data_IF_399198288144
#
_entry.id   IF_399198288144
#
_cell.length_a   1.000
_cell.length_b   1.000
_cell.length_c   1.000
_cell.angle_alpha   90.00
_cell.angle_beta   90.00
_cell.angle_gamma   90.00
#
_symmetry.space_group_name_H-M   'P 1'
#
loop_
_entity.id
_entity.type
_entity.pdbx_description
1 polymer ?
#
# COMPACT_ATOMS: atom_id res chain seq x y z
N UNK A 1 -19.73 -17.44 5.39
CA UNK A 1 -18.85 -16.77 3.81
C UNK A 1 -18.74 -15.30 4.79
N UNK A 2 -17.24 -15.44 5.31
CA UNK A 2 -17.01 -14.51 5.96
C UNK A 2 -17.15 -12.72 5.88
N UNK A 3 -18.13 -12.44 6.44
CA UNK A 3 -18.64 -11.06 5.97
C UNK A 3 -17.32 -10.09 6.26
N UNK A 4 -16.05 -10.29 6.58
CA UNK A 4 -14.99 -9.20 6.87
C UNK A 4 -14.13 -9.34 5.65
N UNK A 5 -14.05 -10.77 4.91
CA UNK A 5 -13.53 -11.30 3.72
C UNK A 5 -14.32 -10.24 2.67
N UNK A 6 -15.66 -10.39 2.43
CA UNK A 6 -16.10 -9.88 1.28
C UNK A 6 -15.95 -8.11 1.28
N UNK A 7 -15.89 -7.81 2.86
CA UNK A 7 -15.26 -5.87 2.67
C UNK A 7 -13.73 -5.85 2.48
N UNK A 8 -12.90 -6.75 2.97
CA UNK A 8 -11.51 -6.43 2.41
C UNK A 8 -11.51 -6.35 0.83
N UNK A 9 -12.21 -7.58 -0.20
CA UNK A 9 -12.35 -7.36 -1.06
C UNK A 9 -12.79 -6.65 -1.90
N UNK A 10 -13.66 -6.04 -1.35
CA UNK A 10 -14.07 -4.42 -1.90
C UNK A 10 -13.09 -3.14 -1.13
N UNK A 11 -12.45 -3.63 -0.15
CA UNK A 11 -11.24 -2.66 0.12
C UNK A 11 -9.75 -2.41 -1.12
N UNK A 12 -9.27 -3.84 -1.45
CA UNK A 12 -8.38 -4.11 -2.59
C UNK A 12 -9.09 -3.82 -3.84
N UNK A 13 -9.91 -3.87 -4.44
CA UNK A 13 -11.09 -3.39 -5.33
C UNK A 13 -10.84 -1.94 -5.67
N UNK A 14 -11.08 -1.07 -4.73
CA UNK A 14 -11.29 0.23 -4.07
C UNK A 14 -9.91 0.77 -4.47
N UNK A 15 -9.20 0.48 -3.94
CA UNK A 15 -7.74 0.74 -3.89
C UNK A 15 -7.18 0.56 -5.68
N UNK A 16 -7.01 -1.18 -5.99
CA UNK A 16 -7.18 -1.19 -7.60
C UNK A 16 -7.72 0.03 -8.31
N UNK A 17 -9.04 0.74 -8.26
CA UNK A 17 -9.97 1.20 -9.51
C UNK A 17 -9.33 2.74 -8.85
N UNK A 18 -8.88 2.85 -7.70
CA UNK A 18 -8.26 4.40 -7.85
C UNK A 18 -6.65 4.38 -7.96
N UNK A 19 -5.79 3.67 -7.88
CA UNK A 19 -4.84 3.57 -8.08
C UNK A 19 -4.44 3.61 -9.27
N UNK A 20 -5.62 2.81 -10.50
CA UNK A 20 -5.06 2.66 -11.72
C UNK A 20 -5.91 4.02 -12.66
N UNK A 21 -6.98 4.65 -12.01
CA UNK A 21 -7.27 5.67 -12.37
C UNK A 21 -6.25 7.09 -12.45
N UNK A 22 -5.83 7.05 -11.19
CA UNK A 22 -4.85 8.06 -11.05
C UNK A 22 -2.87 7.96 -11.50
N UNK A 23 -3.02 7.15 -11.88
CA UNK A 23 -1.77 6.56 -12.32
C UNK A 23 -0.79 7.70 -13.13
N UNK A 24 -1.15 8.67 -13.53
CA UNK A 24 -0.56 9.93 -14.11
C UNK A 24 -0.28 11.42 -12.89
N UNK A 25 -1.12 10.74 -11.67
CA UNK A 25 -1.09 12.19 -10.83
C UNK A 25 -0.19 11.21 -9.80
N UNK A 26 -0.30 9.93 -9.25
CA UNK A 26 0.96 9.32 -8.35
C UNK A 26 1.84 9.18 -9.23
N UNK A 27 2.46 9.49 -10.43
CA UNK A 27 4.04 9.40 -11.36
C UNK A 27 4.31 10.94 -11.42
N UNK A 28 3.16 12.13 -11.07
CA UNK A 28 3.92 13.66 -11.15
C UNK A 28 3.91 13.76 -9.27
N UNK A 29 3.22 12.83 -8.87
CA UNK A 29 3.80 13.32 -7.11
C UNK A 29 5.12 12.24 -7.09
N UNK A 30 5.17 11.04 -7.35
CA UNK A 30 6.53 10.77 -7.10
C UNK A 30 7.79 11.69 -7.24
N UNK A 31 7.61 11.98 -8.60
CA UNK A 31 8.98 13.35 -8.81
C UNK A 31 9.16 13.79 -7.90
N UNK A 32 7.71 14.69 -7.51
CA UNK A 32 8.27 16.11 -6.60
C UNK A 32 8.56 15.06 -5.35
N UNK A 33 7.84 14.27 -5.05
CA UNK A 33 8.62 13.45 -3.35
C UNK A 33 9.93 13.08 -3.74
N UNK A 34 10.41 12.31 -4.87
CA UNK A 34 11.49 12.19 -4.67
C UNK A 34 12.57 13.13 -4.31
N UNK A 35 12.26 14.09 -5.57
CA UNK A 35 13.27 15.39 -5.36
C UNK A 35 13.19 15.73 -3.85
N UNK A 36 11.92 15.74 -3.28
CA UNK A 36 12.20 16.63 -2.30
C UNK A 36 13.36 15.74 -0.69
N UNK A 37 12.68 14.54 -1.01
CA UNK A 37 13.43 13.63 0.09
C UNK A 37 14.82 13.36 -0.14
N UNK A 38 15.06 13.56 -1.39
CA UNK A 38 16.56 13.18 -1.80
C UNK A 38 17.31 14.52 -1.55
N UNK A 39 17.05 16.00 -1.38
CA UNK A 39 17.65 17.16 -0.42
C UNK A 39 17.42 16.98 0.81
N UNK A 40 16.26 16.46 1.50
CA UNK A 40 15.65 16.75 2.54
C UNK A 40 16.59 15.60 3.73
N UNK A 41 17.48 14.65 3.04
CA UNK A 41 18.23 13.23 3.66
C UNK A 41 19.48 13.63 3.15
N UNK A 42 20.14 14.74 2.30
CA UNK A 42 21.12 15.32 1.90
C UNK A 42 22.33 14.34 1.39
N UNK A 43 21.23 13.02 0.66
CA UNK A 43 22.08 12.35 0.03
C UNK A 43 22.70 12.77 -1.05
N UNK A 44 23.80 12.77 -1.18
CA UNK A 44 25.02 13.29 -2.45
C UNK A 44 24.99 12.06 -3.81
N UNK A 45 25.32 12.75 -4.49
CA UNK A 45 26.09 12.15 -5.84
C UNK A 45 24.76 11.70 -6.40
N UNK A 46 23.86 12.10 -6.42
CA UNK A 46 22.51 12.25 -7.65
C UNK A 46 22.68 13.36 -8.72
N UNK A 47 23.27 12.67 -9.94
CA UNK A 47 22.64 13.53 -11.22
C UNK A 47 21.37 13.49 -11.67
N UNK A 48 21.14 13.58 -12.97
CA UNK A 48 19.75 13.71 -13.64
C UNK A 48 19.48 12.12 -14.13
N UNK A 49 20.85 11.71 -14.29
CA UNK A 49 20.53 9.76 -14.92
C UNK A 49 20.16 9.11 -13.64
N UNK A 50 20.58 9.35 -12.38
CA UNK A 50 20.13 8.39 -11.01
C UNK A 50 18.64 8.98 -10.85
N UNK A 51 18.52 9.95 -10.69
CA UNK A 51 17.20 10.11 -10.44
C UNK A 51 16.18 9.70 -11.28
N UNK A 52 16.29 9.95 -12.42
CA UNK A 52 15.70 9.41 -13.20
C UNK A 52 15.43 7.65 -13.00
N UNK A 53 16.55 6.68 -13.09
CA UNK A 53 16.52 5.38 -12.39
C UNK A 53 15.83 5.15 -11.38
N UNK A 54 15.70 5.76 -10.79
CA UNK A 54 15.08 6.12 -9.08
C UNK A 54 13.72 6.29 -9.86
N UNK A 55 13.16 6.96 -10.01
CA UNK A 55 11.71 7.64 -10.95
C UNK A 55 11.27 6.36 -11.65
N UNK A 56 12.26 5.35 -12.50
CA UNK A 56 11.82 4.63 -13.16
C UNK A 56 11.36 3.12 -12.42
N UNK A 57 12.19 2.29 -11.18
CA UNK A 57 12.15 1.77 -10.13
C UNK A 57 10.74 2.75 -9.17
N UNK A 58 10.59 3.77 -9.11
CA UNK A 58 9.19 4.14 -8.37
C UNK A 58 8.21 3.95 -9.26
N UNK A 59 7.96 3.80 -10.74
CA UNK A 59 7.17 4.08 -11.96
C UNK A 59 6.75 2.47 -11.67
N UNK A 60 8.03 1.36 -11.83
CA UNK A 60 7.49 0.10 -11.62
C UNK A 60 7.17 0.07 -10.34
N UNK A 61 7.84 0.35 -9.31
CA UNK A 61 6.62 -0.11 -8.43
C UNK A 61 5.10 0.23 -8.13
N UNK A 62 4.93 1.11 -8.33
CA UNK A 62 3.39 1.44 -8.87
C UNK A 62 2.58 0.43 -9.48
N UNK A 63 3.17 0.33 -10.57
CA UNK A 63 2.36 -1.00 -11.45
C UNK A 63 2.47 -2.12 -10.82
N UNK A 64 3.96 -2.82 -9.99
CA UNK A 64 3.53 -4.01 -8.92
C UNK A 64 2.62 -4.23 -7.98
N UNK A 65 2.25 -2.60 -7.26
CA UNK A 65 1.42 -2.66 -6.62
C UNK A 65 0.37 -2.52 -7.17
N UNK A 66 -0.14 -2.11 -7.65
CA UNK A 66 -1.63 -2.31 -8.86
C UNK A 66 -1.72 -3.55 -8.65
N UNK A 67 -0.97 -4.45 -9.21
CA UNK A 67 -1.08 -5.80 -9.53
C UNK A 67 -1.07 -6.44 -8.67
N UNK A 68 -0.97 -5.85 -7.03
CA UNK A 68 -0.68 -6.64 -6.04
C UNK A 68 -2.26 -6.58 -5.44
N UNK A 69 -2.98 -5.18 -6.03
CA UNK A 69 -4.52 -4.88 -5.20
C UNK A 69 -5.27 -5.89 -6.51
N UNK A 70 -4.86 -6.19 -7.56
CA UNK A 70 -5.47 -6.86 -8.55
C UNK A 70 -6.67 -7.89 -7.97
N UNK A 71 -7.97 -7.86 -7.90
CA UNK A 71 -8.93 -8.56 -7.46
C UNK A 71 -8.52 -10.21 -7.61
N UNK A 72 -8.18 -10.12 -8.96
CA UNK A 72 -8.21 -11.75 -9.28
C UNK A 72 -6.88 -12.21 -9.22
N UNK A 73 -5.79 -11.74 -8.77
CA UNK A 73 -4.63 -11.63 -8.17
C UNK A 73 -4.41 -11.95 -6.58
N UNK A 74 -5.33 -11.40 -5.87
CA UNK A 74 -5.37 -11.01 -4.38
C UNK A 74 -5.96 -12.41 -3.88
N UNK A 75 -7.07 -12.91 -4.71
CA UNK A 75 -7.89 -14.02 -4.59
C UNK A 75 -7.03 -15.01 -4.33
N UNK A 76 -5.75 -15.37 -5.17
CA UNK A 76 -4.49 -16.48 -4.80
C UNK A 76 -3.92 -16.41 -3.60
N UNK A 77 -3.31 -15.03 -3.72
CA UNK A 77 -2.45 -14.41 -1.87
C UNK A 77 -3.00 -15.56 -0.66
N UNK A 78 -4.54 -14.82 -0.52
CA UNK A 78 -4.96 -15.45 0.99
C UNK A 78 -6.05 -16.69 0.92
N UNK A 79 -6.71 -17.39 0.02
CA UNK A 79 -7.56 -18.54 -0.02
C UNK A 79 -6.50 -19.82 -0.29
N UNK A 80 -5.46 -19.89 -0.19
CA UNK A 80 -4.68 -21.14 0.31
C UNK A 80 -4.35 -21.41 1.51
N UNK A 81 -5.22 -22.66 2.20
CA UNK A 81 -5.47 -23.19 3.31
C UNK A 81 -4.01 -23.34 3.82
N UNK A 82 -2.74 -23.55 3.43
CA UNK A 82 -1.34 -23.12 3.81
C UNK A 82 -0.67 -22.01 4.27
N UNK A 83 -1.44 -21.22 4.43
CA UNK A 83 -0.89 -19.62 4.27
C UNK A 83 -0.66 -19.08 5.62
N UNK A 84 -1.06 -19.16 6.97
CA UNK A 84 -0.60 -19.05 8.07
C UNK A 84 1.05 -18.43 7.97
N UNK A 85 1.45 -19.28 7.88
CA UNK A 85 2.87 -19.34 7.75
C UNK A 85 4.01 -18.64 7.06
N UNK A 86 3.11 -18.43 5.67
CA UNK A 86 3.69 -18.06 4.22
C UNK A 86 3.12 -16.53 4.54
N UNK A 87 1.89 -16.48 4.59
CA UNK A 87 1.66 -14.94 4.87
C UNK A 87 2.45 -13.87 6.34
N UNK A 88 2.55 -15.22 7.33
CA UNK A 88 3.43 -14.06 8.08
C UNK A 88 4.79 -13.98 7.69
N UNK A 89 5.00 -14.87 6.82
CA UNK A 89 7.02 -14.48 6.22
C UNK A 89 6.53 -13.54 4.94
N UNK A 90 5.56 -13.17 4.22
CA UNK A 90 4.97 -12.24 3.55
C UNK A 90 4.96 -11.16 4.20
N UNK A 91 4.02 -10.66 5.48
CA UNK A 91 4.12 -9.52 6.44
C UNK A 91 5.54 -9.54 6.53
N UNK A 92 6.65 -10.27 6.57
CA UNK A 92 7.68 -9.83 6.65
C UNK A 92 8.92 -9.48 5.60
N UNK A 93 8.26 -9.07 4.79
CA UNK A 93 8.79 -9.47 3.24
C UNK A 93 10.03 -8.31 3.47
N UNK A 94 11.60 -9.03 3.64
CA UNK A 94 12.39 -8.51 4.11
C UNK A 94 12.75 -7.28 4.91
N UNK A 95 12.11 -6.05 4.39
CA UNK A 95 13.15 -4.53 5.15
C UNK A 95 11.59 -3.95 6.16
N UNK A 96 11.10 -4.63 6.03
CA UNK A 96 9.18 -4.15 6.53
C UNK A 96 8.39 -4.93 7.51
N UNK A 97 8.43 -4.38 8.76
CA UNK A 97 7.69 -5.64 9.66
C UNK A 97 5.84 -4.83 10.01
N UNK A 98 5.28 -5.79 8.70
CA UNK A 98 4.21 -4.73 8.45
C UNK A 98 3.02 -5.78 9.11
N UNK A 99 3.23 -6.65 10.33
CA UNK A 99 2.50 -7.20 11.06
C UNK A 99 1.69 -6.85 12.17
N UNK A 100 1.59 -5.59 12.20
CA UNK A 100 1.17 -4.61 13.13
C UNK A 100 -0.04 -4.15 12.21
N UNK A 101 0.21 -3.58 11.26
CA UNK A 101 -0.54 -2.90 9.97
C UNK A 101 -1.80 -3.83 9.61
N UNK A 102 -1.00 -4.87 9.50
CA UNK A 102 -2.31 -6.08 8.84
C UNK A 102 -3.28 -6.60 10.24
N UNK A 103 -2.82 -6.46 11.43
CA UNK A 103 -3.49 -6.58 12.38
C UNK A 103 -4.59 -5.82 12.19
N UNK A 104 -4.39 -4.32 12.30
CA UNK A 104 -5.03 -3.33 12.74
C UNK A 104 -6.29 -3.37 11.14
N UNK A 105 -5.78 -3.67 10.15
CA UNK A 105 -6.61 -3.57 8.96
C UNK A 105 -7.70 -4.54 9.25
N UNK A 106 -7.63 -5.62 9.78
CA UNK A 106 -8.38 -6.75 10.04
C UNK A 106 -9.28 -6.92 11.29
N UNK A 107 -8.97 -5.97 12.00
CA UNK A 107 -10.06 -6.20 13.58
C UNK A 107 -10.75 -4.78 12.73
N UNK A 108 -10.07 -3.83 12.21
CA UNK A 108 -10.75 -2.72 11.65
C UNK A 108 -12.43 -3.07 10.66
N UNK A 109 -11.77 -4.08 9.32
CA UNK A 109 -12.86 -4.91 8.79
C UNK A 109 -13.70 -5.98 9.62
N UNK A 110 -13.47 -6.03 10.52
CA UNK A 110 -13.87 -7.39 11.41
C UNK A 110 -14.98 -6.18 12.06
N UNK A 111 -14.69 -5.19 12.96
CA UNK A 111 -15.68 -4.39 13.38
C UNK A 111 -16.58 -3.63 12.69
N UNK A 112 -15.75 -3.24 11.73
CA UNK A 112 -16.95 -2.63 10.28
C UNK A 112 -18.12 -3.58 9.76
N UNK A 113 -18.05 -4.77 9.78
CA UNK A 113 -18.52 -5.92 9.38
C UNK A 113 -19.92 -6.71 10.26
N UNK A 114 -19.24 -6.57 11.49
CA UNK A 114 -20.51 -6.91 12.52
C UNK A 114 -21.00 -5.43 12.95
N UNK A 115 -20.57 -4.33 12.67
CA UNK A 115 -21.58 -3.55 13.30
C UNK A 115 -22.39 -2.94 11.89
N UNK A 116 -22.51 -3.14 10.44
CA UNK A 116 -23.27 -2.72 9.77
C UNK A 116 -23.67 -3.60 8.56
N UNK A 117 -23.42 -4.48 8.22
CA UNK A 117 -23.84 -5.69 7.32
C UNK A 117 -25.51 -5.65 7.17
N UNK A 118 -26.65 -5.03 7.93
CA UNK A 118 -27.57 -5.67 7.75
C UNK A 118 -28.64 -4.26 6.71
N UNK A 119 -27.72 -2.71 6.50
CA UNK A 119 -28.49 -1.80 6.04
C UNK A 119 -27.51 -1.11 4.71
N UNK A 120 -26.66 -1.17 4.76
CA UNK A 120 -25.66 -0.48 3.81
C UNK A 120 -24.92 -1.31 2.69
N UNK A 121 -24.13 -0.72 1.17
CA UNK A 121 -23.47 -1.29 0.08
C UNK A 121 -21.80 -1.79 1.09
N UNK A 122 -21.45 -2.34 0.49
CA UNK A 122 -20.03 -2.59 0.93
C UNK A 122 -18.95 -1.42 0.26
N UNK A 123 -19.08 -0.86 -0.66
CA UNK A 123 -18.13 0.51 -0.77
C UNK A 123 -18.23 1.34 -0.20
N UNK A 124 -19.38 1.95 0.03
CA UNK A 124 -18.93 3.16 1.09
C UNK A 124 -17.92 2.49 2.57
N UNK A 125 -18.29 1.09 2.92
CA UNK A 125 -17.81 0.56 3.81
C UNK A 125 -15.92 0.58 4.29
N UNK A 126 -16.12 0.11 2.83
CA UNK A 126 -14.60 0.12 2.12
C UNK A 126 -14.04 1.16 1.53
N UNK A 127 -14.73 2.13 1.47
CA UNK A 127 -14.17 3.85 1.66
C UNK A 127 -13.92 4.14 2.86
N UNK A 128 -14.71 3.93 4.00
CA UNK A 128 -14.22 4.07 5.08
C UNK A 128 -13.19 3.52 5.82
N UNK A 129 -12.76 2.33 5.71
CA UNK A 129 -11.93 0.95 5.86
C UNK A 129 -10.58 2.16 5.19
N UNK A 130 -10.55 2.00 3.93
CA UNK A 130 -9.42 2.97 3.43
C UNK A 130 -8.75 4.08 3.89
N UNK A 131 -10.13 5.15 4.22
CA UNK A 131 -9.48 6.36 5.45
C UNK A 131 -9.21 6.66 6.60
N UNK A 132 -9.54 4.98 6.98
CA UNK A 132 -9.27 4.84 8.33
C UNK A 132 -7.92 3.81 8.72
N UNK A 133 -7.24 3.24 7.60
CA UNK A 133 -6.05 2.33 7.92
C UNK A 133 -5.39 2.53 6.53
N UNK A 134 -5.67 3.52 5.37
CA UNK A 134 -4.67 3.63 4.08
C UNK A 134 -4.66 2.55 3.92
N UNK A 135 -4.17 2.38 2.44
CA UNK A 135 -3.12 1.33 1.75
C UNK A 135 -2.13 0.05 2.38
N UNK A 136 -2.84 -0.71 2.68
CA UNK A 136 -1.62 -2.02 3.53
C UNK A 136 -0.41 -2.31 2.34
N UNK A 137 0.21 -2.70 2.89
CA UNK A 137 1.14 -2.06 4.04
C UNK A 137 1.86 -0.87 3.82
N UNK A 138 1.57 0.00 3.55
CA UNK A 138 2.44 1.63 3.45
C UNK A 138 2.40 2.07 4.00
N UNK A 139 1.75 1.90 5.33
CA UNK A 139 2.32 2.64 6.67
C UNK A 139 3.03 1.96 7.52
N UNK A 140 3.36 0.99 7.01
CA UNK A 140 4.60 0.06 7.61
C UNK A 140 6.00 0.64 6.69
N UNK A 141 5.77 1.21 5.36
CA UNK A 141 7.26 0.94 4.82
C UNK A 141 7.61 2.72 4.84
N UNK A 142 6.24 3.40 5.18
CA UNK A 142 6.73 4.68 5.39
C UNK A 142 7.27 4.86 6.96
N UNK A 143 6.66 4.42 8.20
CA UNK A 143 7.36 4.46 9.60
C UNK A 143 8.75 3.84 9.69
N UNK A 144 8.85 3.00 8.64
CA UNK A 144 10.44 1.81 9.03
C UNK A 144 11.42 2.74 8.16
N UNK A 145 11.20 3.51 7.22
CA UNK A 145 11.88 4.19 6.75
C UNK A 145 12.08 5.65 7.77
N UNK A 146 10.93 6.11 7.98
CA UNK A 146 11.54 6.85 8.97
C UNK A 146 12.51 6.91 9.99
N UNK A 147 12.56 5.71 10.39
CA UNK A 147 13.09 4.66 11.56
C UNK A 147 14.64 5.06 11.61
N UNK A 148 14.88 4.30 9.68
CA UNK A 148 15.96 4.26 9.01
C UNK A 148 15.81 4.21 7.93
N UNK A 149 15.97 6.03 7.46
CA UNK A 149 15.91 6.14 6.36
C UNK A 149 17.73 5.94 5.23
N UNK A 150 17.20 5.00 3.92
CA UNK A 150 18.48 4.19 3.46
C UNK A 150 17.95 4.48 1.67
N UNK A 151 18.51 4.60 1.14
CA UNK A 151 19.07 4.82 -0.33
C UNK A 151 18.43 3.67 -0.98
N UNK A 152 18.24 2.46 -0.44
CA UNK A 152 17.74 1.39 -0.95
C UNK A 152 16.20 1.47 -0.49
N UNK A 153 15.89 1.84 0.61
CA UNK A 153 14.51 1.94 0.82
C UNK A 153 13.62 3.20 0.32
N UNK A 154 13.78 3.99 -0.38
CA UNK A 154 13.69 5.05 -0.91
C UNK A 154 12.65 4.74 -1.93
N UNK A 155 12.68 3.92 -2.76
CA UNK A 155 11.81 4.25 -4.07
C UNK A 155 10.31 3.35 -3.27
N UNK A 156 10.57 2.93 -2.51
CA UNK A 156 9.36 1.74 -1.36
C UNK A 156 8.79 3.09 -0.48
N UNK A 157 9.75 3.64 -0.25
CA UNK A 157 9.22 4.75 0.87
C UNK A 157 8.07 5.69 0.14
N UNK A 158 8.77 6.33 -0.96
CA UNK A 158 8.32 7.31 -1.88
C UNK A 158 6.85 6.84 -2.78
N UNK A 159 6.64 5.49 -2.90
CA UNK A 159 5.63 4.97 -3.93
C UNK A 159 4.52 4.80 -2.51
N UNK A 160 5.10 4.50 -1.21
CA UNK A 160 3.85 4.71 -0.30
C UNK A 160 3.44 5.75 0.20
N UNK A 161 4.08 6.78 0.06
CA UNK A 161 3.65 8.12 0.34
C UNK A 161 2.68 8.78 -1.11
N UNK A 162 2.94 8.51 -2.17
CA UNK A 162 2.73 8.76 -3.27
C UNK A 162 1.24 8.38 -3.28
N UNK A 163 0.75 7.07 -2.28
CA UNK A 163 -0.24 6.53 -2.49
C UNK A 163 -1.38 7.09 -1.47
N UNK A 164 -0.23 7.04 -0.25
CA UNK A 164 -1.01 7.32 0.80
C UNK A 164 -1.83 8.84 0.52
N UNK A 165 -1.19 9.73 0.10
CA UNK A 165 -0.82 11.05 -0.40
C UNK A 165 -2.50 10.85 -1.06
N UNK A 166 -2.61 10.10 -2.30
CA UNK A 166 -3.72 10.15 -3.69
C UNK A 166 -4.81 9.44 -3.17
N UNK A 167 -4.97 8.52 -2.16
CA UNK A 167 -6.59 7.77 -1.59
C UNK A 167 -6.84 8.71 -0.71
N UNK A 168 -6.17 9.16 0.77
CA UNK A 168 -6.67 10.01 1.26
C UNK A 168 -7.63 11.49 1.46
#
# INVERSE_FOLDING_TARGET
>A
MDEAKLLLNAYYEILYERLDSNKNILAARIEQLLSEEIVKQGFENFDNDKINAYRDVCLAFVDERIETYNPIGFQYTFDRIRAHEAAELELQLNWYDSRAEFKALMEAAHSKAVARLKENNLRPLADELIKEVGAFPDNSIISTYHAEPALNKLPDYIVARAIEETIR
#
